data_IF_713873097465
#
_entry.id   IF_713873097465
#
_cell.length_a   1.000
_cell.length_b   1.000
_cell.length_c   1.000
_cell.angle_alpha   90.00
_cell.angle_beta   90.00
_cell.angle_gamma   90.00
#
_symmetry.space_group_name_H-M   'P 1'
#
loop_
_entity.id
_entity.type
_entity.pdbx_description
1 polymer ?
#
# COMPACT_ATOMS: atom_id res chain seq x y z
N UNK A 1 -18.33 6.17 -0.27
CA UNK A 1 -18.37 7.74 -0.79
C UNK A 1 -17.41 7.69 -1.46
N UNK A 2 -17.51 8.42 -2.58
CA UNK A 2 -16.35 8.56 -3.45
C UNK A 2 -16.51 10.66 -3.59
N UNK A 3 -15.72 11.31 -3.34
CA UNK A 3 -15.55 12.51 -3.14
C UNK A 3 -15.61 12.81 -4.61
N UNK A 4 -16.25 14.08 -5.02
CA UNK A 4 -16.38 14.65 -6.23
C UNK A 4 -15.18 15.17 -6.81
N UNK A 5 -14.29 15.08 -6.45
CA UNK A 5 -13.08 15.55 -6.90
C UNK A 5 -12.04 14.38 -6.70
N UNK A 6 -12.56 13.39 -6.35
CA UNK A 6 -11.63 12.08 -6.65
C UNK A 6 -11.35 11.56 -7.96
N UNK A 7 -10.47 10.88 -8.77
CA UNK A 7 -9.93 10.86 -10.28
C UNK A 7 -10.34 9.04 -10.03
N UNK A 8 -11.12 8.31 -9.85
CA UNK A 8 -11.00 6.40 -10.17
C UNK A 8 -11.75 6.04 -11.09
N UNK A 9 -10.65 5.33 -11.91
CA UNK A 9 -10.65 4.55 -12.77
C UNK A 9 -12.11 3.51 -12.91
N UNK A 10 -12.45 3.78 -13.60
CA UNK A 10 -13.96 2.68 -14.33
C UNK A 10 -14.10 1.31 -13.96
N UNK A 11 -12.90 0.86 -14.07
CA UNK A 11 -12.18 -0.71 -14.06
C UNK A 11 -12.10 -0.91 -12.12
N UNK A 12 -11.69 -0.23 -11.50
CA UNK A 12 -11.45 -0.07 -10.18
C UNK A 12 -12.88 -0.88 -9.18
N UNK A 13 -12.25 -1.54 -8.41
CA UNK A 13 -13.47 -2.06 -7.85
C UNK A 13 -13.33 -1.63 -6.36
N UNK A 14 -14.69 -0.77 -5.96
CA UNK A 14 -15.01 0.04 -4.80
C UNK A 14 -15.74 -0.81 -3.95
N UNK A 15 -15.48 -1.43 -2.95
CA UNK A 15 -17.04 -1.80 -1.81
C UNK A 15 -17.77 -0.45 -1.25
N UNK A 16 -18.67 -0.42 -1.91
CA UNK A 16 -20.26 0.60 -1.25
C UNK A 16 -19.70 1.35 -0.20
N UNK A 17 -19.59 0.53 1.08
CA UNK A 17 -19.16 0.91 2.01
C UNK A 17 -17.81 1.93 2.64
N UNK A 18 -17.06 1.69 1.05
CA UNK A 18 -15.83 2.14 1.47
C UNK A 18 -15.55 3.77 0.70
N UNK A 19 -14.49 4.85 1.64
CA UNK A 19 -14.84 5.99 1.51
C UNK A 19 -13.34 6.36 0.88
N UNK A 20 -13.44 6.94 -0.52
CA UNK A 20 -12.71 7.65 -1.62
C UNK A 20 -12.38 9.67 -0.93
N UNK A 21 -11.79 10.10 -0.23
CA UNK A 21 -11.44 11.26 -0.31
C UNK A 21 -11.12 11.95 -1.37
N UNK A 22 -10.95 13.67 -1.10
CA UNK A 22 -11.09 14.45 -2.12
C UNK A 22 -9.25 14.47 -2.94
N UNK A 23 -9.14 14.78 -4.14
CA UNK A 23 -7.86 14.61 -5.00
C UNK A 23 -7.21 13.28 -4.97
N UNK A 24 -8.04 12.24 -4.62
CA UNK A 24 -7.12 10.60 -4.09
C UNK A 24 -7.82 10.38 -5.80
N UNK A 25 -6.28 9.76 -6.33
CA UNK A 25 -5.85 8.64 -7.84
C UNK A 25 -6.46 7.27 -7.45
N UNK A 26 -7.45 6.49 -7.93
CA UNK A 26 -7.51 5.34 -7.89
C UNK A 26 -7.65 4.69 -9.11
N UNK A 27 -6.47 3.74 -9.71
CA UNK A 27 -6.26 3.00 -11.17
C UNK A 27 -7.22 1.75 -11.05
N UNK A 28 -7.02 1.55 -12.19
CA UNK A 28 -8.28 0.29 -13.26
C UNK A 28 -7.64 -0.87 -12.39
N UNK A 29 -6.80 -1.16 -12.60
CA UNK A 29 -6.65 -2.53 -11.57
C UNK A 29 -6.36 -2.60 -10.32
N UNK A 30 -7.20 -2.00 -9.13
CA UNK A 30 -7.26 -1.38 -7.69
C UNK A 30 -8.65 -2.18 -7.32
N UNK A 31 -8.57 -2.83 -6.27
CA UNK A 31 -9.24 -2.96 -5.53
C UNK A 31 -9.24 -2.57 -4.38
N UNK A 32 -10.91 -2.20 -3.43
CA UNK A 32 -10.94 -1.61 -2.32
C UNK A 32 -12.05 -2.10 -1.30
N UNK A 33 -11.82 -2.39 -0.45
CA UNK A 33 -12.61 -3.18 0.95
C UNK A 33 -13.54 -2.63 1.43
N UNK A 34 -14.28 -3.32 2.03
CA UNK A 34 -15.48 -2.72 3.05
C UNK A 34 -14.83 -2.17 4.14
N UNK A 35 -15.26 -0.65 4.42
CA UNK A 35 -14.90 0.23 5.49
C UNK A 35 -13.72 0.56 5.46
N UNK A 36 -13.09 0.33 3.92
CA UNK A 36 -11.39 1.02 3.90
C UNK A 36 -11.70 3.01 3.66
N UNK A 37 -11.24 3.64 3.99
CA UNK A 37 -10.42 4.88 3.91
C UNK A 37 -9.65 5.80 3.87
N UNK A 38 -9.67 6.02 2.56
CA UNK A 38 -8.61 6.70 1.37
C UNK A 38 -8.82 8.23 1.74
N UNK A 39 -7.75 8.57 2.45
CA UNK A 39 -7.99 10.33 2.81
C UNK A 39 -7.77 10.59 1.61
N UNK A 40 -7.35 12.32 1.42
CA UNK A 40 -7.58 13.07 0.40
C UNK A 40 -6.16 13.10 -0.12
N UNK A 41 -5.82 13.32 -1.54
CA UNK A 41 -4.57 13.29 -2.21
C UNK A 41 -3.64 11.73 -1.84
N UNK A 42 -4.40 10.99 -2.19
CA UNK A 42 -3.57 9.74 -1.68
C UNK A 42 -3.45 8.75 -3.00
N UNK A 43 -2.19 8.61 -3.98
CA UNK A 43 -2.66 7.64 -5.33
C UNK A 43 -2.07 6.20 -5.27
N UNK A 44 -3.31 5.39 -5.46
CA UNK A 44 -2.99 4.20 -5.45
C UNK A 44 -3.45 3.48 -6.72
N UNK A 45 -2.29 3.03 -7.74
CA UNK A 45 -2.02 2.26 -8.70
C UNK A 45 -1.83 0.67 -8.71
N UNK A 46 -1.12 0.27 -10.11
CA UNK A 46 -1.28 -0.82 -10.33
C UNK A 46 -2.18 -2.16 -9.90
N UNK A 47 -1.85 -3.00 -10.13
CA UNK A 47 -2.90 -4.24 -9.07
C UNK A 47 -2.76 -4.36 -7.39
N UNK A 48 -3.39 -3.64 -7.05
CA UNK A 48 -3.49 -3.55 -5.76
C UNK A 48 -4.66 -3.92 -5.20
N UNK A 49 -4.46 -4.45 -4.05
CA UNK A 49 -5.52 -5.33 -3.26
C UNK A 49 -5.70 -4.30 -1.57
N UNK A 50 -6.76 -3.58 -1.34
CA UNK A 50 -6.57 -3.09 -0.06
C UNK A 50 -7.61 -3.75 0.78
N UNK A 51 -7.27 -4.78 1.99
CA UNK A 51 -8.22 -5.07 2.30
C UNK A 51 -9.10 -4.22 3.42
N UNK A 52 -10.18 -4.97 4.05
CA UNK A 52 -11.90 -4.18 4.83
C UNK A 52 -10.72 -3.13 5.90
N UNK A 53 -11.63 -2.13 6.27
CA UNK A 53 -11.42 -1.27 7.08
C UNK A 53 -9.58 -0.71 7.45
N UNK A 54 -8.82 -0.91 6.37
CA UNK A 54 -7.66 0.04 6.34
C UNK A 54 -7.91 1.32 6.10
N UNK A 55 -6.87 2.27 6.68
CA UNK A 55 -6.58 3.57 6.60
C UNK A 55 -5.62 4.23 5.82
N UNK A 56 -5.70 4.86 4.55
CA UNK A 56 -4.75 5.49 4.10
C UNK A 56 -4.69 6.69 4.05
N UNK A 57 -3.47 7.32 4.75
CA UNK A 57 -3.32 9.06 5.30
C UNK A 57 -2.91 9.36 3.90
N UNK A 58 -3.18 10.94 3.98
CA UNK A 58 -2.62 11.97 2.70
C UNK A 58 -1.40 11.57 2.03
N UNK A 59 -1.34 12.13 0.56
CA UNK A 59 -0.06 11.87 0.19
C UNK A 59 1.12 10.34 0.18
N UNK A 60 0.72 9.41 0.42
CA UNK A 60 0.46 8.15 0.62
C UNK A 60 0.31 7.71 -1.11
N UNK A 61 1.86 6.82 -1.65
CA UNK A 61 1.68 6.32 -2.55
C UNK A 61 1.63 4.67 -3.02
N UNK A 62 0.82 4.21 -3.20
CA UNK A 62 0.67 2.63 -3.15
C UNK A 62 0.23 1.96 -4.04
N UNK A 63 0.65 1.14 -4.64
CA UNK A 63 0.99 0.15 -5.58
C UNK A 63 1.66 0.67 -7.18
N UNK A 64 3.00 1.95 -6.33
CA UNK A 64 3.57 2.07 -7.35
C UNK A 64 4.73 1.21 -8.21
N UNK A 65 4.97 1.92 -9.28
CA UNK A 65 6.30 0.21 -9.62
C UNK A 65 7.04 0.41 -9.41
N UNK A 66 8.34 -0.80 -9.14
CA UNK A 66 9.51 -0.97 -7.97
C UNK A 66 10.00 -0.37 -8.62
N UNK A 67 10.79 0.52 -7.76
CA UNK A 67 12.54 0.87 -7.59
C UNK A 67 13.84 -0.21 -8.34
N UNK A 68 13.28 -0.64 -8.71
CA UNK A 68 14.36 -1.36 -9.65
C UNK A 68 15.03 -1.52 -10.56
N UNK A 69 15.88 -1.38 -10.97
CA UNK A 69 16.61 -1.57 -12.52
C UNK A 69 16.23 -2.77 -13.43
N UNK A 70 15.95 -3.84 -13.03
CA UNK A 70 15.45 -4.80 -14.07
C UNK A 70 13.92 -4.85 -13.87
N UNK A 71 13.29 -4.17 -13.19
CA UNK A 71 11.46 -3.96 -13.36
C UNK A 71 11.39 -3.55 -14.93
N UNK A 72 10.73 -3.98 -15.72
CA UNK A 72 10.33 -3.58 -17.33
C UNK A 72 8.71 -3.47 -17.67
N UNK A 73 8.18 -3.30 -16.58
CA UNK A 73 6.52 -3.31 -16.46
C UNK A 73 5.39 -4.36 -16.63
N UNK A 74 6.41 -5.37 -15.49
CA UNK A 74 5.87 -6.64 -15.77
C UNK A 74 4.94 -6.91 -14.81
N UNK A 75 3.72 -7.25 -15.22
CA UNK A 75 2.23 -7.42 -14.56
C UNK A 75 2.31 -8.42 -12.57
N UNK A 76 2.79 -7.17 -12.03
CA UNK A 76 3.04 -7.97 -10.37
C UNK A 76 1.75 -7.20 -9.55
N UNK A 77 1.79 -7.49 -8.49
CA UNK A 77 1.11 -7.11 -7.25
C UNK A 77 1.41 -6.89 -6.32
N UNK A 78 0.52 -5.92 -5.15
CA UNK A 78 0.43 -5.73 -4.22
C UNK A 78 -0.64 -5.90 -3.34
N UNK A 79 -0.78 -6.59 -2.58
CA UNK A 79 -1.74 -6.96 -1.59
C UNK A 79 -1.95 -6.69 -0.04
N UNK A 80 -2.61 -5.58 0.49
CA UNK A 80 -2.27 -5.05 1.95
C UNK A 80 -3.76 -5.82 2.52
N UNK A 81 -4.09 -6.43 3.66
CA UNK A 81 -5.06 -6.66 4.25
C UNK A 81 -6.07 -6.11 4.91
N UNK A 82 -5.61 -6.38 6.34
CA UNK A 82 -7.05 -5.46 6.55
C UNK A 82 -6.79 -5.23 7.75
N UNK A 83 -7.53 -3.76 8.24
CA UNK A 83 -7.29 -2.82 9.78
C UNK A 83 -5.78 -1.93 9.74
N UNK A 84 -5.06 -2.20 8.69
CA UNK A 84 -4.09 -1.11 8.34
C UNK A 84 -4.19 0.20 8.46
N UNK A 85 -3.28 0.63 9.16
CA UNK A 85 -2.94 2.66 9.28
C UNK A 85 -1.71 2.99 8.50
N UNK A 86 -1.78 2.91 7.19
CA UNK A 86 -0.94 3.64 6.32
C UNK A 86 -0.84 5.30 6.50
N UNK A 87 0.47 5.43 7.31
CA UNK A 87 0.35 7.37 7.16
C UNK A 87 0.97 7.97 6.34
N UNK A 88 0.82 9.42 6.61
CA UNK A 88 1.31 10.58 5.31
C UNK A 88 2.25 10.02 4.79
N UNK A 89 2.72 10.44 3.25
CA UNK A 89 3.91 10.02 2.27
C UNK A 89 4.20 8.66 2.42
N UNK A 90 3.60 7.13 3.02
CA UNK A 90 3.84 6.29 2.96
C UNK A 90 4.57 5.95 1.56
N UNK A 91 5.09 5.32 0.91
CA UNK A 91 5.52 4.50 -0.52
C UNK A 91 5.42 2.64 -0.32
N UNK A 92 4.43 2.20 -0.96
CA UNK A 92 4.48 0.88 -1.06
C UNK A 92 4.57 0.14 -2.94
N UNK A 93 5.18 -0.55 -3.68
CA UNK A 93 5.71 -0.69 -3.90
C UNK A 93 4.61 -2.11 -4.49
N UNK A 94 4.59 -2.65 -5.74
CA UNK A 94 4.25 -3.79 -6.24
C UNK A 94 5.43 -4.98 -6.32
N UNK A 95 5.21 -6.34 -6.61
CA UNK A 95 6.60 -6.99 -6.71
C UNK A 95 6.92 -7.00 -8.18
N UNK A 96 8.19 -8.13 -8.02
CA UNK A 96 8.89 -8.09 -9.73
C UNK A 96 8.47 -9.70 -9.88
N UNK A 97 9.10 -9.73 -11.15
CA UNK A 97 9.28 -11.55 -11.78
C UNK A 97 9.90 -12.06 -11.07
N UNK A 98 11.10 -11.50 -11.19
CA UNK A 98 12.32 -12.06 -10.39
C UNK A 98 12.00 -12.31 -8.46
N UNK A 99 10.72 -11.81 -8.25
CA UNK A 99 10.94 -11.63 -6.90
C UNK A 99 9.72 -12.36 -6.47
N UNK A 100 8.59 -13.18 -7.50
CA UNK A 100 7.66 -13.87 -6.82
C UNK A 100 6.59 -13.47 -7.12
N UNK A 101 6.52 -12.15 -7.78
CA UNK A 101 5.60 -11.14 -8.64
C UNK A 101 4.16 -10.28 -7.59
N UNK A 102 5.10 -10.39 -6.39
CA UNK A 102 3.90 -9.94 -5.50
C UNK A 102 4.76 -9.33 -3.83
N UNK A 103 4.47 -8.01 -3.81
CA UNK A 103 4.77 -7.64 -2.18
C UNK A 103 3.47 -7.80 -1.53
N UNK A 104 3.57 -8.21 -0.29
CA UNK A 104 2.00 -8.51 0.74
C UNK A 104 2.64 -7.86 1.85
N UNK A 105 1.40 -7.32 2.93
CA UNK A 105 1.45 -6.89 4.02
C UNK A 105 0.00 -7.64 4.44
N UNK A 106 0.36 -7.61 5.91
CA UNK A 106 -0.74 -8.63 6.28
C UNK A 106 -1.48 -7.52 7.14
N UNK A 107 -1.91 -8.09 8.49
CA UNK A 107 -3.13 -7.04 8.76
C UNK A 107 -3.07 -6.69 10.13
N UNK A 108 -3.36 -5.53 10.91
CA UNK A 108 -3.56 -5.18 11.79
C UNK A 108 -2.34 -3.86 11.95
N UNK A 109 -1.23 -3.12 10.63
CA UNK A 109 -0.15 -3.16 11.23
C UNK A 109 0.28 -1.69 11.22
N UNK A 110 0.79 -0.93 11.58
CA UNK A 110 0.99 0.96 11.58
C UNK A 110 2.34 0.99 10.71
N UNK A 111 1.99 1.62 9.30
CA UNK A 111 3.22 1.90 8.79
C UNK A 111 3.00 3.70 9.15
N UNK A 112 3.93 4.27 9.84
CA UNK A 112 4.34 5.66 10.03
C UNK A 112 4.74 6.61 8.68
N UNK A 113 4.67 7.45 9.13
CA UNK A 113 4.64 8.66 8.07
C UNK A 113 6.43 8.57 7.52
N UNK A 114 6.53 8.35 5.81
CA UNK A 114 7.54 8.56 5.50
C UNK A 114 8.20 7.46 5.25
N UNK A 115 7.51 6.06 5.42
CA UNK A 115 8.28 4.64 5.84
C UNK A 115 8.21 4.47 4.39
N UNK A 116 8.96 3.02 4.21
CA UNK A 116 9.16 2.98 2.43
C UNK A 116 8.89 1.85 2.50
N UNK A 117 8.24 1.13 1.98
CA UNK A 117 8.35 -0.58 1.54
C UNK A 117 8.31 -0.95 0.09
N UNK A 118 9.64 -1.46 -0.40
CA UNK A 118 9.71 -2.28 -1.45
C UNK A 118 9.25 -2.99 -2.25
N UNK A 119 9.32 -3.60 -3.38
CA UNK A 119 9.04 -4.77 -3.95
C UNK A 119 9.12 -5.87 -3.40
N UNK A 120 8.48 -7.04 -3.15
CA UNK A 120 8.46 -8.52 -3.12
C UNK A 120 8.55 -8.67 -1.35
N UNK A 121 8.41 -7.33 -1.20
CA UNK A 121 8.65 -7.62 0.62
C UNK A 121 7.23 -8.48 0.94
N UNK A 122 7.25 -9.15 2.28
CA UNK A 122 6.82 -10.42 2.85
C UNK A 122 6.54 -9.22 4.18
N UNK A 123 5.27 -8.68 4.65
CA UNK A 123 4.85 -8.46 6.27
C UNK A 123 4.12 -8.86 7.04
N UNK A 124 4.46 -9.38 7.61
CA UNK A 124 2.99 -10.35 8.50
C UNK A 124 2.25 -9.30 9.77
N UNK A 125 1.76 -9.67 10.43
CA UNK A 125 0.76 -9.41 10.88
C UNK A 125 1.16 -8.48 12.49
N UNK A 126 0.30 -7.01 12.44
CA UNK A 126 0.47 -6.66 13.95
C UNK A 126 1.82 -6.08 14.07
N UNK A 127 2.96 -5.71 12.91
CA UNK A 127 3.41 -4.98 12.37
C UNK A 127 3.54 -3.56 12.72
N UNK A 128 4.62 -2.57 13.41
CA UNK A 128 4.86 -1.55 13.51
C UNK A 128 6.10 -0.90 12.52
N UNK A 129 6.25 0.21 11.62
CA UNK A 129 7.10 0.68 10.94
C UNK A 129 6.63 1.54 11.32
N UNK A 130 8.00 2.22 11.94
CA UNK A 130 8.38 3.97 12.54
C UNK A 130 8.42 4.88 11.42
N UNK A 131 8.39 6.03 11.73
CA UNK A 131 8.66 6.72 11.10
C UNK A 131 10.13 7.08 9.74
N UNK A 132 10.05 6.74 8.77
CA UNK A 132 11.06 6.99 7.61
C UNK A 132 12.09 6.31 7.67
N UNK A 133 11.63 4.46 7.99
CA UNK A 133 12.01 3.38 8.14
C UNK A 133 12.44 2.84 6.68
N UNK A 134 13.20 2.60 6.23
CA UNK A 134 12.75 1.88 4.59
C UNK A 134 13.16 0.23 4.83
N UNK A 135 12.47 -0.39 4.28
CA UNK A 135 12.40 -1.92 3.89
C UNK A 135 12.91 -2.19 2.31
N UNK A 136 13.95 -2.83 2.44
CA UNK A 136 14.55 -2.76 1.05
C UNK A 136 13.56 -4.08 0.19
N UNK A 137 13.74 -4.14 -1.31
CA UNK A 137 13.36 -5.68 -1.98
C UNK A 137 13.49 -6.43 -1.40
N UNK A 138 12.60 -7.86 -1.18
CA UNK A 138 12.43 -9.08 -0.87
C UNK A 138 13.02 -9.07 0.85
N UNK A 139 12.54 -8.11 1.43
CA UNK A 139 12.46 -8.26 2.87
C UNK A 139 11.20 -8.87 3.80
N UNK A 140 11.49 -10.05 4.45
CA UNK A 140 10.80 -10.96 5.27
C UNK A 140 10.39 -10.51 6.80
N UNK A 141 9.54 -9.89 7.13
CA UNK A 141 9.15 -9.08 8.56
C UNK A 141 8.00 -9.89 8.92
N UNK A 142 8.10 -11.00 10.04
CA UNK A 142 7.09 -11.63 10.67
C UNK A 142 6.28 -10.62 11.96
N UNK A 143 5.19 -11.40 12.17
CA UNK A 143 4.14 -10.98 12.97
C UNK A 143 4.61 -10.45 14.31
N UNK A 144 4.03 -9.21 14.88
CA UNK A 144 4.43 -8.76 16.26
C UNK A 144 5.89 -8.05 16.13
N UNK A 145 7.04 -7.87 15.53
CA UNK A 145 7.79 -7.02 14.81
C UNK A 145 7.31 -5.61 14.90
N UNK A 146 8.30 -4.60 15.46
CA UNK A 146 8.37 -3.08 15.51
C UNK A 146 9.50 -2.59 15.22
N UNK A 147 9.93 -1.71 13.83
CA UNK A 147 10.93 -0.84 13.53
C UNK A 147 11.15 0.00 13.88
N UNK A 148 12.51 0.44 14.31
CA UNK A 148 12.43 2.08 14.77
C UNK A 148 12.39 2.94 13.68
N UNK A 149 12.51 4.05 13.97
CA UNK A 149 12.27 4.96 12.67
C UNK A 149 13.88 5.46 12.50
N UNK A 150 14.07 5.38 11.31
CA UNK A 150 15.19 5.70 10.33
C UNK A 150 16.02 4.93 10.24
N UNK A 151 15.26 3.06 10.01
CA UNK A 151 15.77 2.21 10.14
C UNK A 151 15.87 1.62 8.45
N UNK A 152 16.80 1.10 8.32
CA UNK A 152 17.35 0.67 7.00
C UNK A 152 17.05 -1.12 7.40
N UNK A 153 15.89 -1.84 6.72
CA UNK A 153 15.84 -3.01 6.53
C UNK A 153 16.25 -3.83 5.09
#
# INVERSE_FOLDING_TARGET
MIHKTAIVDKKAKISSKAIIGPYSIVGPNVEIGEGAEIHSHVNITGNTIIGNNTQIFPFASVGTNPQDLKYKGEKTKLEIGSNNIIREHVTINTGTDGGGGKTKIGNNNLVMIGAHIAHDCIVGDNVVIANSAAIAGHAQISDDVIIGGNCGI
#
